data_IF_526391900114
#
_entry.id   IF_526391900114
#
_cell.length_a   1.000
_cell.length_b   1.000
_cell.length_c   1.000
_cell.angle_alpha   90.00
_cell.angle_beta   90.00
_cell.angle_gamma   90.00
#
_symmetry.space_group_name_H-M   'P 1'
#
loop_
_entity.id
_entity.type
_entity.pdbx_description
1 polymer ?
#
# COMPACT_ATOMS: atom_id res chain seq x y z
N UNK A 1 12.41 -21.16 -19.65
CA UNK A 1 11.82 -20.30 -19.52
C UNK A 1 11.33 -20.01 -17.57
N UNK A 2 12.59 -19.45 -17.57
CA UNK A 2 12.57 -19.31 -15.95
C UNK A 2 11.37 -18.22 -15.20
N UNK A 3 9.73 -19.00 -15.26
CA UNK A 3 9.48 -18.45 -14.74
C UNK A 3 9.19 -17.87 -13.25
N UNK A 4 9.51 -16.85 -13.06
CA UNK A 4 9.62 -15.88 -11.54
C UNK A 4 8.67 -16.09 -10.66
N UNK A 5 8.54 -17.20 -9.97
CA UNK A 5 7.07 -17.28 -9.43
C UNK A 5 6.49 -16.47 -8.39
N UNK A 6 5.51 -15.32 -8.72
CA UNK A 6 4.87 -13.95 -8.04
C UNK A 6 4.81 -14.54 -6.59
N UNK A 7 4.66 -15.89 -5.92
CA UNK A 7 4.29 -15.85 -5.00
C UNK A 7 5.15 -16.40 -3.73
N UNK A 8 6.28 -16.46 -4.38
CA UNK A 8 7.46 -16.68 -3.28
C UNK A 8 7.58 -15.23 -2.23
N UNK A 9 7.64 -15.67 -1.08
CA UNK A 9 7.89 -14.94 0.11
C UNK A 9 9.09 -14.82 0.82
N UNK A 10 9.75 -14.00 0.93
CA UNK A 10 11.04 -13.44 1.46
C UNK A 10 11.20 -13.76 3.05
N UNK A 11 12.19 -13.07 4.08
CA UNK A 11 12.11 -13.46 5.08
C UNK A 11 10.64 -12.65 6.16
N UNK A 12 10.35 -11.68 5.59
CA UNK A 12 8.89 -11.35 6.49
C UNK A 12 7.45 -11.19 5.40
N UNK A 13 7.61 -11.92 4.99
CA UNK A 13 6.47 -12.86 4.27
C UNK A 13 6.26 -11.94 3.25
N UNK A 14 6.79 -11.21 2.81
CA UNK A 14 6.25 -10.32 1.34
C UNK A 14 7.02 -10.97 0.04
N UNK A 15 6.19 -10.57 -0.71
CA UNK A 15 6.13 -11.45 -2.22
C UNK A 15 6.60 -10.35 -3.20
N UNK A 16 7.58 -10.85 -3.98
CA UNK A 16 8.24 -9.76 -5.18
C UNK A 16 7.33 -7.91 -5.70
N UNK A 17 5.86 -8.28 -5.26
CA UNK A 17 5.20 -6.90 -5.78
C UNK A 17 5.42 -6.31 -4.13
N UNK A 18 5.72 -6.66 -2.99
CA UNK A 18 5.52 -5.65 -1.61
C UNK A 18 7.00 -5.04 -1.95
N UNK A 19 8.06 -5.98 -2.62
CA UNK A 19 9.28 -5.50 -2.40
C UNK A 19 9.67 -4.57 -3.53
N UNK A 20 8.90 -4.47 -4.73
CA UNK A 20 8.97 -3.47 -5.66
C UNK A 20 8.14 -2.27 -4.50
N UNK A 21 7.17 -1.89 -4.57
CA UNK A 21 6.06 -1.63 -3.76
C UNK A 21 7.20 -0.72 -2.66
N UNK A 22 7.89 -1.59 -2.01
CA UNK A 22 8.92 -0.93 -0.58
C UNK A 22 10.09 0.40 -1.53
N UNK A 23 10.47 -0.67 -2.69
CA UNK A 23 11.28 0.21 -3.18
C UNK A 23 10.91 1.49 -4.13
N UNK A 24 9.45 1.91 -4.06
CA UNK A 24 9.22 2.69 -5.43
C UNK A 24 9.52 2.55 -7.02
N UNK A 25 9.55 1.07 -6.99
CA UNK A 25 9.81 0.61 -8.30
C UNK A 25 8.84 0.54 -9.48
N UNK A 26 8.27 1.69 -9.64
CA UNK A 26 6.89 1.41 -10.47
C UNK A 26 6.91 0.44 -11.82
N UNK A 27 7.83 0.60 -12.86
CA UNK A 27 8.30 -0.31 -13.77
C UNK A 27 8.16 -1.90 -13.57
N UNK A 28 8.82 -2.66 -12.28
CA UNK A 28 9.05 -3.74 -11.68
C UNK A 28 7.47 -4.00 -11.30
N UNK A 29 6.80 -2.72 -10.52
CA UNK A 29 5.22 -3.02 -10.53
C UNK A 29 4.16 -3.77 -11.88
N UNK A 30 4.37 -2.97 -12.84
CA UNK A 30 4.03 -2.82 -14.26
C UNK A 30 4.39 -4.51 -14.50
N UNK A 31 5.71 -4.95 -14.75
CA UNK A 31 6.44 -6.25 -15.34
C UNK A 31 5.55 -7.03 -14.12
N UNK A 32 5.38 -6.93 -12.86
CA UNK A 32 4.59 -8.35 -12.19
C UNK A 32 3.24 -8.25 -12.52
N UNK A 33 2.76 -7.20 -12.86
CA UNK A 33 1.36 -7.21 -12.82
C UNK A 33 1.16 -7.78 -14.29
N UNK A 34 1.82 -7.87 -15.64
CA UNK A 34 1.27 -8.65 -16.15
C UNK A 34 1.07 -10.27 -16.18
N UNK A 35 1.55 -11.10 -14.85
CA UNK A 35 1.69 -12.47 -14.54
C UNK A 35 0.09 -12.59 -13.85
N UNK A 36 -0.53 -13.84 -14.99
CA UNK A 36 -1.64 -14.30 -14.26
C UNK A 36 -2.07 -14.38 -13.24
N UNK A 37 -0.88 -15.09 -12.33
CA UNK A 37 -1.44 -15.43 -11.18
C UNK A 37 -0.63 -14.84 -9.89
N UNK A 38 -0.52 -13.02 -10.18
CA UNK A 38 -0.07 -12.43 -9.07
C UNK A 38 -0.89 -12.16 -7.87
N UNK A 39 -0.49 -12.42 -6.49
CA UNK A 39 -1.61 -12.50 -5.92
C UNK A 39 -1.10 -10.50 -5.32
N UNK A 40 -1.96 -10.23 -6.13
CA UNK A 40 -2.25 -8.43 -5.67
C UNK A 40 -2.25 -7.69 -4.26
N UNK A 41 -3.65 -9.23 -3.67
CA UNK A 41 -3.64 -8.82 -2.39
C UNK A 41 -2.83 -9.35 -1.21
N UNK A 42 -1.71 -10.47 -1.73
CA UNK A 42 -1.00 -10.75 -1.12
C UNK A 42 -0.33 -10.07 0.41
N UNK A 43 -1.08 -10.58 1.64
CA UNK A 43 -0.36 -10.13 2.81
C UNK A 43 1.10 -10.23 3.36
N UNK A 44 1.60 -9.03 3.67
CA UNK A 44 2.96 -9.82 4.77
C UNK A 44 2.84 -10.54 5.93
N UNK A 45 3.57 -10.43 7.04
CA UNK A 45 3.80 -10.85 8.09
C UNK A 45 2.78 -9.70 9.10
N UNK A 46 2.82 -8.78 8.80
CA UNK A 46 2.59 -7.30 9.03
C UNK A 46 0.55 -7.64 9.16
N UNK A 47 0.37 -8.12 8.05
CA UNK A 47 -0.75 -7.84 7.35
C UNK A 47 -0.96 -6.94 6.13
N UNK A 48 0.16 -6.45 5.61
CA UNK A 48 0.18 -5.34 5.05
C UNK A 48 0.10 -6.16 3.47
N UNK A 49 -0.39 -5.27 2.61
CA UNK A 49 -0.69 -5.78 1.17
C UNK A 49 0.12 -4.46 0.77
N UNK A 50 0.89 -4.66 -0.49
CA UNK A 50 1.64 -4.31 -1.18
C UNK A 50 0.98 -2.59 -1.47
N UNK A 51 -0.10 -2.28 -1.67
CA UNK A 51 -1.10 -0.79 -1.34
C UNK A 51 -0.46 -0.28 -0.12
N UNK A 52 -0.51 -0.79 0.89
CA UNK A 52 0.04 -0.28 2.17
C UNK A 52 1.37 0.29 2.48
N UNK A 53 1.94 -0.63 1.53
CA UNK A 53 3.43 -0.30 2.10
C UNK A 53 4.57 0.91 0.85
N UNK A 54 3.26 0.83 -0.15
CA UNK A 54 3.84 1.94 -1.05
C UNK A 54 3.10 3.24 -0.66
N UNK A 55 1.71 2.92 0.29
CA UNK A 55 1.33 4.39 0.45
C UNK A 55 2.01 4.87 2.00
N UNK A 56 2.63 3.88 2.92
CA UNK A 56 3.10 4.68 4.36
C UNK A 56 4.65 5.25 3.63
N UNK A 57 4.80 4.57 2.36
CA UNK A 57 6.27 5.63 1.89
C UNK A 57 6.02 6.37 0.87
N UNK A 58 5.04 6.86 0.66
CA UNK A 58 4.67 8.00 -0.25
C UNK A 58 4.80 7.85 -2.15
N UNK A 59 4.64 6.73 -2.25
CA UNK A 59 5.57 6.15 -3.79
C UNK A 59 4.21 6.37 -4.55
N UNK A 60 3.15 7.52 -4.53
CA UNK A 60 2.12 7.74 -4.96
C UNK A 60 1.78 7.10 -6.51
N UNK A 61 3.23 7.00 -7.45
CA UNK A 61 2.72 6.67 -8.87
C UNK A 61 2.64 4.80 -8.54
N UNK A 62 3.45 4.35 -7.60
CA UNK A 62 3.21 3.34 -6.77
C UNK A 62 1.75 2.40 -6.78
N UNK A 63 0.81 3.59 -6.09
CA UNK A 63 -0.08 3.72 -5.18
C UNK A 63 -1.29 3.48 -6.49
N UNK A 64 -1.38 4.52 -7.54
CA UNK A 64 -1.94 4.78 -8.84
C UNK A 64 -1.78 2.97 -9.81
N UNK A 65 -0.90 2.39 -10.15
CA UNK A 65 -0.54 1.43 -10.56
C UNK A 65 -1.20 0.48 -9.95
N UNK A 66 -1.38 0.03 -8.74
CA UNK A 66 -1.91 -0.84 -7.93
C UNK A 66 -3.54 -0.86 -7.63
N UNK A 67 -3.78 0.76 -7.91
CA UNK A 67 -4.98 0.39 -7.50
C UNK A 67 -5.90 0.70 -8.95
N UNK A 68 -5.61 0.66 -10.15
CA UNK A 68 -5.66 0.64 -11.56
C UNK A 68 -5.24 -0.75 -12.00
N UNK A 69 -4.76 -1.27 -11.25
CA UNK A 69 -4.58 -2.67 -11.63
C UNK A 69 -5.81 -3.77 -10.37
N UNK A 70 -6.66 -2.80 -9.37
CA UNK A 70 -7.99 -3.74 -8.95
C UNK A 70 -8.01 -3.61 -7.23
N UNK A 71 -6.67 -3.18 -7.11
CA UNK A 71 -6.17 -3.65 -5.55
C UNK A 71 -6.91 -3.08 -4.43
N UNK A 72 -8.05 -3.65 -3.58
CA UNK A 72 -8.40 -2.83 -2.75
C UNK A 72 -7.95 -2.00 -1.61
N UNK A 73 -8.76 -0.65 -1.99
CA UNK A 73 -8.53 0.91 -1.83
C UNK A 73 -8.47 0.84 0.20
N UNK A 74 -9.48 0.29 0.72
CA UNK A 74 -9.98 0.07 2.09
C UNK A 74 -9.55 -1.18 2.86
N UNK A 75 -8.89 -2.57 2.03
CA UNK A 75 -8.25 -3.23 2.89
C UNK A 75 -7.39 -2.93 3.64
N UNK A 76 -7.56 -4.05 5.19
CA UNK A 76 -6.91 -3.49 6.20
C UNK A 76 -5.76 -4.14 6.60
N UNK A 77 -5.09 -3.94 7.28
CA UNK A 77 -3.77 -4.62 7.70
C UNK A 77 -4.22 -5.31 9.53
N UNK A 78 -3.18 -5.74 9.59
CA UNK A 78 -3.26 -6.90 10.94
C UNK A 78 -3.92 -5.98 12.02
N UNK A 79 -3.26 -4.47 11.84
CA UNK A 79 -4.06 -3.75 13.15
C UNK A 79 -4.81 -2.72 12.68
N UNK A 80 -5.77 -3.39 11.56
CA UNK A 80 -7.34 -2.12 11.47
C UNK A 80 -6.98 -1.02 10.60
N UNK A 81 -5.48 -0.58 10.18
CA UNK A 81 -5.19 0.23 9.40
C UNK A 81 -5.03 0.49 7.30
N UNK A 82 -5.91 1.09 7.27
CA UNK A 82 -6.08 0.86 5.50
C UNK A 82 -4.59 1.83 5.14
N UNK A 83 -4.34 1.74 3.63
CA UNK A 83 -3.24 2.20 2.80
C UNK A 83 -3.66 3.86 3.07
N UNK A 84 -4.92 4.20 3.17
CA UNK A 84 -4.90 6.07 3.75
C UNK A 84 -4.77 6.15 5.17
N UNK A 85 -4.41 5.27 6.27
CA UNK A 85 -4.50 5.50 7.66
C UNK A 85 -2.51 5.37 7.38
N UNK A 86 -2.26 5.02 6.87
CA UNK A 86 -0.79 4.55 6.32
C UNK A 86 -0.28 5.83 5.56
N UNK A 87 -0.71 5.97 4.59
CA UNK A 87 -0.36 7.23 4.07
C UNK A 87 0.11 8.52 5.07
N UNK A 88 -1.31 8.64 5.80
CA UNK A 88 -1.20 9.70 6.53
C UNK A 88 -0.72 9.82 8.12
N UNK A 89 -0.45 8.57 8.44
CA UNK A 89 0.61 8.17 9.30
C UNK A 89 1.82 8.68 8.41
N UNK A 90 2.23 8.74 7.72
CA UNK A 90 3.77 8.77 6.59
C UNK A 90 3.33 10.23 6.63
N UNK A 91 2.89 11.31 6.53
CA UNK A 91 2.79 12.83 6.01
C UNK A 91 2.68 12.65 4.62
N UNK A 92 1.95 11.53 4.14
CA UNK A 92 1.91 11.55 2.48
C UNK A 92 1.21 12.06 2.01
N UNK A 93 0.92 13.12 1.61
CA UNK A 93 -0.10 14.18 1.66
C UNK A 93 -1.23 13.82 0.07
N UNK A 94 0.43 13.74 -0.77
CA UNK A 94 -0.07 13.71 -2.11
C UNK A 94 -0.84 11.91 -2.59
N UNK A 95 -0.38 11.17 -2.13
CA UNK A 95 -0.56 9.82 -2.21
C UNK A 95 -1.76 9.55 -1.28
N UNK A 96 -2.16 10.71 -0.37
CA UNK A 96 -3.71 10.31 0.72
C UNK A 96 -4.73 10.92 -0.80
N UNK A 97 -4.14 12.14 -1.23
CA UNK A 97 -5.43 12.50 -2.20
C UNK A 97 -5.73 11.54 -3.56
N UNK A 98 -4.88 11.11 -3.85
CA UNK A 98 -5.11 9.27 -5.06
C UNK A 98 -5.85 8.26 -4.10
N UNK A 99 -5.38 8.35 -2.76
CA UNK A 99 -6.35 7.10 -2.21
C UNK A 99 -7.99 7.27 -1.94
N UNK A 100 -7.95 8.96 -1.45
CA UNK A 100 -9.75 9.29 -1.60
C UNK A 100 -9.90 9.65 -3.17
N UNK A 101 -9.73 9.75 -3.98
CA UNK A 101 -9.62 9.80 -4.93
C UNK A 101 -10.27 8.66 -5.53
N UNK A 102 -9.58 8.19 -6.03
CA UNK A 102 -9.98 6.41 -5.46
C UNK A 102 -11.15 5.72 -4.60
N UNK A 103 -11.73 6.82 -3.76
CA UNK A 103 -12.95 6.31 -3.28
C UNK A 103 -12.33 5.56 -1.64
N UNK A 104 -11.36 5.54 -1.35
CA UNK A 104 -10.96 5.44 -0.14
C UNK A 104 -12.04 5.91 1.23
N UNK A 105 -12.34 5.17 2.22
CA UNK A 105 -13.40 5.53 3.10
C UNK A 105 -12.53 6.41 4.60
N UNK A 106 -12.66 7.41 4.68
CA UNK A 106 -11.98 8.53 5.69
C UNK A 106 -12.35 7.90 6.87
N UNK A 107 -13.63 7.48 7.15
CA UNK A 107 -14.33 6.70 8.28
C UNK A 107 -14.14 5.44 8.44
N UNK A 108 -13.69 4.70 7.96
CA UNK A 108 -13.13 3.91 8.16
C UNK A 108 -12.05 3.60 9.38
N UNK A 109 -12.71 3.93 10.65
CA UNK A 109 -12.01 3.77 12.25
C UNK A 109 -11.00 2.85 12.43
N UNK A 110 -10.17 3.01 12.68
CA UNK A 110 -9.24 2.52 13.05
C UNK A 110 -8.87 2.45 14.73
N UNK A 111 -9.23 1.29 15.26
CA UNK A 111 -9.66 1.91 16.73
C UNK A 111 -8.52 2.75 17.69
N UNK A 112 -7.77 3.44 17.02
CA UNK A 112 -6.85 4.76 17.19
C UNK A 112 -6.78 5.55 16.41
N UNK A 113 -8.03 6.66 16.51
CA UNK A 113 -7.91 7.78 16.10
C UNK A 113 -7.98 8.01 14.41
N UNK A 114 -8.68 8.71 13.39
CA UNK A 114 -9.28 8.99 12.42
C UNK A 114 -7.60 9.41 11.74
N UNK A 115 -7.67 8.66 9.98
CA UNK A 115 -6.28 8.75 9.48
C UNK A 115 -5.80 10.23 9.89
N UNK A 116 -6.67 11.18 9.35
CA UNK A 116 -6.86 12.54 9.81
C UNK A 116 -6.11 13.32 11.23
N UNK A 117 -6.49 13.00 11.59
CA UNK A 117 -5.97 13.30 13.49
C UNK A 117 -4.27 12.52 13.20
N UNK A 118 -4.16 11.23 12.65
CA UNK A 118 -2.70 11.38 12.95
C UNK A 118 -1.56 11.81 12.12
N UNK A 119 -2.60 12.52 11.01
CA UNK A 119 -1.39 13.15 10.16
C UNK A 119 -1.28 14.97 10.47
N UNK A 120 -2.68 15.26 11.53
CA UNK A 120 -1.96 16.11 12.67
C UNK A 120 -1.25 16.46 13.42
N UNK A 121 -1.00 15.07 13.94
CA UNK A 121 -0.12 14.58 15.31
C UNK A 121 1.30 14.76 14.71
N UNK A 122 1.61 14.62 13.52
CA UNK A 122 3.14 14.30 12.98
C UNK A 122 3.86 15.42 12.06
N UNK A 123 2.84 16.02 11.41
CA UNK A 123 3.18 17.06 10.60
C UNK A 123 3.66 18.49 11.25
N UNK A 124 4.09 18.45 12.77
CA UNK A 124 5.02 19.38 14.01
C UNK A 124 6.11 18.87 13.63
N UNK A 125 6.84 19.06 12.75
CA UNK A 125 8.47 18.97 12.65
C UNK A 125 8.95 19.12 11.31
N UNK A 126 8.83 20.48 10.89
CA UNK A 126 9.88 21.07 10.32
C UNK A 126 10.02 22.38 11.44
#
# INVERSE_FOLDING_TARGET
>A
EVFADPTIKNRVGGVPLHVAAINGRVECIRALLTMEDLPLDAHNKDGRAALHVAAVRGHTECVKVLLDAGAAVDEKDRFGYTALHRAAFGGRLETSRVLLAAGADVHHASRQRSALHAAAIWNHGD
#
